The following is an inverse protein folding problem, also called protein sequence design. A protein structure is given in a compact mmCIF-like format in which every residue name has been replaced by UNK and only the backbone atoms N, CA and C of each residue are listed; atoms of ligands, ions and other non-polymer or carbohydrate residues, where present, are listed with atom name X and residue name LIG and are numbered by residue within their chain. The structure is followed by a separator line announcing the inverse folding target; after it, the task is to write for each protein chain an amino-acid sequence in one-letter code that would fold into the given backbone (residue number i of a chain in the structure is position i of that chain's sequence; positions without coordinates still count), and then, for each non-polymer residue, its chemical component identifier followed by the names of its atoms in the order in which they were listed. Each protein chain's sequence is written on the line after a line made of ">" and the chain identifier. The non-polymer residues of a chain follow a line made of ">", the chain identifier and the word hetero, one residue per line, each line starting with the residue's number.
data_IF_732544560561
#
_entry.id   IF_732544560561
#
_cell.length_a   1.000
_cell.length_b   1.000
_cell.length_c   1.000
_cell.angle_alpha   90.00
_cell.angle_beta   90.00
_cell.angle_gamma   90.00
#
_symmetry.space_group_name_H-M   'P 1'
#
loop_
_entity.id
_entity.type
_entity.pdbx_description
1 polymer ?
#
# COMPACT_ATOMS: atom_id res chain seq x y z
N UNK A 1 -2.06 -0.93 -20.57
CA UNK A 1 -1.32 -1.63 -20.09
C UNK A 1 -0.96 -1.34 -18.29
N UNK A 2 -1.29 -2.59 -17.98
CA UNK A 2 -1.21 -2.80 -16.17
C UNK A 2 0.39 -2.95 -15.89
N UNK A 3 1.04 -1.76 -15.43
CA UNK A 3 2.15 -2.01 -14.86
C UNK A 3 2.16 -2.17 -13.45
N UNK A 4 2.74 -3.37 -12.82
CA UNK A 4 2.55 -3.77 -11.47
C UNK A 4 4.27 -3.51 -11.39
N UNK A 5 4.16 -2.05 -10.10
CA UNK A 5 5.45 -1.90 -9.35
C UNK A 5 5.96 -2.40 -8.30
N UNK A 6 6.79 -3.60 -8.03
CA UNK A 6 6.65 -4.22 -7.07
C UNK A 6 8.26 -4.51 -6.33
N UNK A 7 8.38 -3.71 -5.10
CA UNK A 7 9.32 -3.39 -4.73
C UNK A 7 9.84 -4.53 -3.95
N UNK A 8 11.04 -5.36 -4.59
CA UNK A 8 11.38 -6.95 -3.34
C UNK A 8 11.84 -7.10 -2.17
N UNK A 9 11.15 -7.43 -1.21
CA UNK A 9 11.79 -6.98 -0.14
C UNK A 9 12.72 -8.76 -0.09
N UNK A 10 12.33 -9.37 1.36
CA UNK A 10 12.03 -11.00 1.81
C UNK A 10 10.93 -11.46 1.35
N UNK A 11 10.06 -11.47 1.21
CA UNK A 11 8.14 -12.16 0.49
C UNK A 11 8.28 -12.19 -0.75
N UNK A 12 7.97 -13.38 -1.32
CA UNK A 12 7.37 -14.50 -2.35
C UNK A 12 6.58 -13.99 -2.38
N UNK A 13 5.05 -14.41 -1.61
CA UNK A 13 4.01 -15.20 -1.39
C UNK A 13 2.68 -13.83 -1.95
N UNK A 14 3.60 -12.72 -1.11
CA UNK A 14 2.57 -11.52 -1.40
C UNK A 14 2.85 -10.63 -2.56
N UNK A 15 3.84 -10.90 -3.20
CA UNK A 15 3.91 -10.05 -4.30
C UNK A 15 3.41 -10.38 -5.49
N UNK A 16 3.41 -12.28 -5.83
CA UNK A 16 2.68 -12.20 -6.72
C UNK A 16 0.75 -13.42 -6.42
N UNK A 17 1.55 -13.85 -5.63
CA UNK A 17 -0.46 -14.54 -5.04
C UNK A 17 -1.66 -14.08 -5.03
N UNK A 18 -1.53 -12.65 -4.84
CA UNK A 18 -3.05 -12.35 -4.75
C UNK A 18 -2.63 -11.73 -6.18
N UNK A 19 -2.02 -11.67 -7.16
CA UNK A 19 -2.30 -11.49 -8.56
C UNK A 19 -3.13 -12.62 -9.23
N UNK A 20 -2.48 -14.15 -9.55
CA UNK A 20 -2.64 -15.22 -9.97
C UNK A 20 -4.16 -15.52 -8.79
N UNK A 21 -4.10 -15.17 -7.76
CA UNK A 21 -5.57 -15.75 -7.47
C UNK A 21 -7.04 -15.39 -7.69
N UNK A 22 -6.91 -13.59 -7.81
CA UNK A 22 -7.48 -12.82 -8.24
C UNK A 22 -7.66 -12.39 -9.55
N UNK A 23 -7.25 -13.33 -10.62
CA UNK A 23 -6.94 -13.07 -12.06
C UNK A 23 -6.55 -11.66 -12.40
N UNK A 24 -5.57 -10.92 -11.88
CA UNK A 24 -5.37 -9.23 -12.12
C UNK A 24 -4.62 -9.33 -13.93
N UNK A 25 -5.06 -8.63 -13.95
CA UNK A 25 -4.18 -8.11 -15.61
C UNK A 25 -2.85 -7.65 -15.36
N UNK A 26 -1.75 -8.23 -15.55
CA UNK A 26 -0.43 -8.04 -15.49
C UNK A 26 -0.28 -7.65 -16.61
N UNK A 27 -0.03 -6.38 -17.56
CA UNK A 27 0.89 -6.48 -19.01
C UNK A 27 2.70 -6.54 -18.25
N UNK A 28 2.39 -5.80 -17.20
CA UNK A 28 4.17 -5.42 -16.98
C UNK A 28 4.49 -5.75 -15.76
N UNK A 29 5.93 -6.04 -15.09
CA UNK A 29 5.74 -6.23 -13.79
C UNK A 29 7.59 -4.94 -13.96
N UNK A 30 7.51 -4.86 -12.88
CA UNK A 30 8.90 -3.53 -12.29
C UNK A 30 9.18 -4.05 -11.05
N UNK A 31 9.92 -4.98 -10.45
CA UNK A 31 10.90 -5.52 -9.51
C UNK A 31 12.24 -4.88 -9.32
N UNK A 32 11.26 -3.81 -8.18
CA UNK A 32 12.93 -2.61 -7.47
C UNK A 32 13.29 -4.01 -6.37
N UNK A 33 14.83 -4.22 -6.90
CA UNK A 33 15.84 -4.81 -6.13
C UNK A 33 16.59 -3.44 -5.21
N UNK A 34 16.84 -3.86 -3.99
CA UNK A 34 17.61 -3.20 -3.10
C UNK A 34 18.21 -4.02 -2.17
N UNK A 35 19.53 -3.46 -1.79
CA UNK A 35 20.65 -4.35 -1.24
C UNK A 35 20.53 -3.62 0.71
N UNK A 36 19.66 -4.46 1.13
CA UNK A 36 19.63 -4.79 2.35
C UNK A 36 20.12 -5.89 2.96
N UNK A 37 21.41 -5.13 4.12
CA UNK A 37 21.66 -5.54 5.46
C UNK A 37 23.59 -6.16 4.45
N UNK A 38 23.33 -7.36 4.81
CA UNK A 38 24.47 -8.36 4.37
C UNK A 38 24.93 -8.72 3.29
N UNK A 39 26.07 -9.26 2.82
CA UNK A 39 26.10 -9.54 1.44
C UNK A 39 25.32 -10.79 1.47
N UNK A 40 24.95 -11.73 2.09
CA UNK A 40 24.28 -12.47 2.31
C UNK A 40 22.87 -12.46 1.76
N UNK A 41 22.35 -11.29 2.49
CA UNK A 41 20.86 -10.91 2.50
C UNK A 41 20.90 -10.08 0.95
N UNK A 42 21.78 -10.11 0.52
CA UNK A 42 21.63 -8.94 -0.90
C UNK A 42 21.57 -10.55 -1.82
N UNK A 43 22.15 -11.35 -1.82
CA UNK A 43 22.10 -12.82 -2.40
C UNK A 43 21.04 -13.27 -2.64
N UNK A 44 20.35 -13.13 -1.19
CA UNK A 44 18.82 -14.17 -0.89
C UNK A 44 17.71 -12.74 -1.70
N UNK A 45 17.84 -12.07 -1.63
CA UNK A 45 17.23 -10.69 -2.42
C UNK A 45 16.96 -11.18 -3.96
N UNK A 46 18.31 -11.09 -4.34
CA UNK A 46 18.33 -11.28 -5.82
C UNK A 46 18.17 -13.00 -6.38
N UNK A 47 17.95 -13.49 -5.29
CA UNK A 47 17.76 -14.80 -6.03
C UNK A 47 16.07 -14.71 -6.18
N UNK A 48 15.66 -13.93 -4.85
CA UNK A 48 13.98 -14.07 -4.88
C UNK A 48 13.25 -13.25 -5.86
N UNK A 49 13.91 -12.05 -6.69
CA UNK A 49 14.04 -11.40 -7.52
C UNK A 49 14.18 -11.99 -8.85
N UNK A 50 14.96 -13.21 -8.90
CA UNK A 50 14.79 -13.73 -10.00
C UNK A 50 14.38 -15.17 -10.50
N UNK A 51 13.63 -15.50 -9.51
CA UNK A 51 12.27 -16.18 -8.95
C UNK A 51 10.84 -15.57 -9.05
N UNK A 52 10.76 -14.18 -8.41
CA UNK A 52 9.82 -13.34 -9.14
C UNK A 52 9.86 -12.87 -10.71
N UNK A 53 10.90 -12.95 -11.09
CA UNK A 53 10.51 -12.61 -12.67
C UNK A 53 10.20 -13.65 -13.70
N UNK A 54 11.11 -14.83 -13.26
CA UNK A 54 10.54 -16.42 -13.65
C UNK A 54 9.11 -16.15 -13.68
N UNK A 55 8.70 -16.09 -12.31
CA UNK A 55 7.25 -16.38 -12.59
C UNK A 55 6.20 -15.17 -12.72
N UNK A 56 6.11 -14.33 -12.80
CA UNK A 56 6.21 -12.73 -13.50
C UNK A 56 5.57 -13.44 -14.84
N UNK A 57 6.38 -13.83 -15.66
CA UNK A 57 6.20 -13.89 -17.09
C UNK A 57 5.75 -15.57 -17.10
N UNK A 58 5.66 -16.48 -16.79
CA UNK A 58 5.49 -17.79 -16.63
C UNK A 58 3.54 -17.92 -16.34
N UNK A 59 3.18 -17.19 -15.32
CA UNK A 59 1.93 -17.55 -14.56
C UNK A 59 1.34 -16.26 -14.96
N UNK A 60 1.42 -14.72 -15.32
CA UNK A 60 0.90 -13.95 -15.72
C UNK A 60 1.19 -13.31 -17.39
N UNK A 61 2.20 -14.10 -17.55
CA UNK A 61 2.52 -13.40 -19.23
C UNK A 61 3.00 -11.95 -19.29
N UNK A 62 3.72 -11.68 -18.20
CA UNK A 62 4.03 -10.28 -17.71
C UNK A 62 5.49 -10.14 -18.71
N UNK A 63 5.59 -8.84 -19.19
CA UNK A 63 6.48 -8.27 -19.49
C UNK A 63 7.82 -7.79 -18.34
N UNK A 64 8.96 -8.26 -18.07
CA UNK A 64 9.75 -7.96 -16.17
C UNK A 64 10.71 -7.20 -16.99
N UNK A 65 10.64 -5.97 -15.81
CA UNK A 65 12.00 -5.43 -15.90
C UNK A 65 12.63 -5.04 -14.25
N UNK A 66 14.02 -5.57 -14.12
CA UNK A 66 14.76 -5.39 -12.67
C UNK A 66 15.45 -3.62 -12.89
N UNK A 67 15.04 -3.21 -11.57
CA UNK A 67 15.64 -1.80 -11.39
C UNK A 67 16.44 -1.91 -9.74
N UNK A 68 17.39 -1.37 -9.77
CA UNK A 68 18.18 -1.63 -8.90
C UNK A 68 17.91 0.07 -8.12
N UNK A 69 17.71 -0.14 -6.29
CA UNK A 69 17.61 1.32 -5.47
C UNK A 69 18.82 1.28 -5.07
N UNK A 70 19.45 2.45 -4.75
CA UNK A 70 21.02 2.77 -4.22
C UNK A 70 20.79 2.62 -2.87
N UNK A 71 19.84 2.90 -2.04
CA UNK A 71 20.07 3.05 -0.52
C UNK A 71 18.31 2.26 -0.39
N UNK A 72 18.00 1.53 0.20
CA UNK A 72 16.59 1.16 0.53
C UNK A 72 16.05 2.01 1.96
N UNK A 73 17.00 2.84 2.44
CA UNK A 73 16.79 3.62 3.23
C UNK A 73 16.59 5.39 3.53
N UNK A 74 17.30 4.91 1.88
CA UNK A 74 16.81 6.90 1.59
C UNK A 74 15.19 7.13 1.40
N UNK A 75 14.63 7.36 2.15
CA UNK A 75 13.07 7.80 1.67
C UNK A 75 13.30 8.89 0.70
N UNK A 76 14.11 9.98 0.00
CA UNK A 76 13.80 11.32 -0.36
C UNK A 76 14.37 10.62 -1.86
N UNK A 77 15.39 9.92 -1.96
CA UNK A 77 15.55 9.35 -3.44
C UNK A 77 14.47 7.87 -3.60
N UNK A 78 13.86 7.45 -2.44
CA UNK A 78 13.15 6.50 -2.89
C UNK A 78 11.83 7.29 -3.45
N UNK A 79 11.82 8.12 -2.81
CA UNK A 79 10.20 9.21 -3.24
C UNK A 79 10.81 10.02 -5.30
N UNK A 80 11.90 10.59 -5.09
CA UNK A 80 12.01 11.22 -6.61
C UNK A 80 11.82 9.73 -7.61
N UNK A 81 12.67 8.81 -7.29
CA UNK A 81 12.22 7.45 -7.96
C UNK A 81 11.25 7.15 -8.29
N UNK A 82 10.21 6.42 -7.31
CA UNK A 82 9.00 6.35 -7.25
C UNK A 82 8.11 7.36 -8.49
N UNK A 83 8.13 8.86 -8.30
CA UNK A 83 7.37 9.60 -8.87
C UNK A 83 8.04 9.48 -10.09
N UNK A 84 9.18 9.50 -10.51
CA UNK A 84 9.22 9.82 -11.78
C UNK A 84 8.95 8.26 -12.62
N UNK A 85 9.22 7.31 -12.08
CA UNK A 85 9.04 5.79 -12.43
C UNK A 85 7.33 5.67 -12.54
N UNK A 86 6.37 6.09 -11.76
CA UNK A 86 4.78 6.03 -11.79
C UNK A 86 4.28 7.04 -13.14
N UNK A 87 5.43 7.99 -12.97
CA UNK A 87 4.41 9.21 -14.18
C UNK A 87 4.96 8.60 -15.44
N UNK A 88 6.41 8.14 -15.85
CA UNK A 88 6.72 7.37 -16.99
C UNK A 88 5.73 6.29 -17.35
N UNK A 89 5.52 5.60 -16.57
CA UNK A 89 4.40 4.30 -16.79
C UNK A 89 3.04 4.86 -17.55
N UNK A 90 2.45 5.84 -16.65
CA UNK A 90 1.31 6.33 -16.77
C UNK A 90 1.31 7.08 -17.88
N UNK A 91 2.09 7.54 -18.72
CA UNK A 91 2.40 8.51 -19.70
C UNK A 91 2.84 7.73 -21.07
N UNK A 92 3.21 6.30 -20.87
CA UNK A 92 3.21 5.12 -21.72
C UNK A 92 1.81 5.05 -23.16
N UNK A 93 0.94 5.23 -22.60
CA UNK A 93 -0.53 5.22 -22.94
C UNK A 93 -1.58 6.00 -22.28
N UNK A 94 -2.46 6.70 -22.68
CA UNK A 94 -3.63 7.35 -21.90
C UNK A 94 -4.24 5.92 -21.46
N UNK A 95 -4.37 4.53 -21.66
CA UNK A 95 -4.98 3.83 -21.21
C UNK A 95 -4.02 3.30 -20.18
N UNK A 96 -3.08 3.31 -19.57
CA UNK A 96 -1.85 2.65 -18.76
C UNK A 96 -2.54 3.17 -17.51
N UNK A 97 -2.15 2.07 -16.79
CA UNK A 97 -2.61 1.65 -15.03
C UNK A 97 -1.31 1.07 -14.48
N UNK A 98 -1.05 1.98 -13.26
CA UNK A 98 0.33 1.58 -12.36
C UNK A 98 -0.14 1.02 -11.18
N UNK A 99 -0.15 -0.01 -10.93
CA UNK A 99 -0.34 -0.62 -9.63
C UNK A 99 0.88 -0.63 -8.63
N UNK A 100 0.85 -0.44 -7.51
CA UNK A 100 2.04 0.14 -6.22
C UNK A 100 2.34 -1.09 -5.65
N UNK A 101 2.73 -1.96 -5.70
CA UNK A 101 2.42 -3.01 -4.17
C UNK A 101 3.46 -2.68 -3.20
N UNK A 102 2.85 -2.53 -1.94
CA UNK A 102 3.69 -2.03 -1.04
C UNK A 102 3.85 -3.44 0.37
N UNK A 103 4.46 -4.40 -0.11
CA UNK A 103 3.69 -5.55 0.45
C UNK A 103 5.10 -5.60 1.88
N UNK A 104 6.48 -5.59 0.74
CA UNK A 104 7.73 -6.34 0.76
C UNK A 104 8.74 -5.97 1.65
N UNK A 105 9.45 -4.59 0.59
CA UNK A 105 10.27 -3.46 0.99
C UNK A 105 9.92 -3.34 2.08
N UNK A 106 11.66 -2.60 2.63
CA UNK A 106 11.31 -1.79 4.02
C UNK A 106 10.85 -0.61 3.60
N UNK A 107 10.35 -0.41 5.20
CA UNK A 107 9.25 0.78 5.18
C UNK A 107 9.58 1.75 4.86
N UNK A 108 10.71 2.38 4.23
CA UNK A 108 10.96 3.82 3.91
C UNK A 108 10.63 3.80 2.52
N UNK A 109 11.11 2.48 1.24
CA UNK A 109 10.82 2.71 0.07
C UNK A 109 9.01 2.50 -0.05
N UNK A 110 8.64 1.62 0.69
CA UNK A 110 7.09 1.27 0.72
C UNK A 110 6.49 2.48 1.09
N UNK A 111 6.53 3.01 2.06
CA UNK A 111 6.06 5.06 2.01
C UNK A 111 6.23 5.68 1.12
N UNK A 112 7.48 5.93 0.31
CA UNK A 112 7.88 6.66 -0.29
C UNK A 112 7.19 6.44 -1.40
N UNK A 113 6.91 4.97 -2.06
CA UNK A 113 6.17 4.61 -3.31
C UNK A 113 4.80 5.34 -3.12
N UNK A 114 4.42 5.10 -2.08
CA UNK A 114 2.73 4.98 -1.40
C UNK A 114 2.19 6.54 -1.52
N UNK A 115 3.50 7.69 -1.18
CA UNK A 115 3.54 9.29 -0.75
C UNK A 115 3.47 9.53 -2.75
N UNK A 116 4.34 9.26 -2.70
CA UNK A 116 4.55 9.39 -4.69
C UNK A 116 3.18 9.20 -5.15
N UNK A 117 2.87 8.16 -4.99
CA UNK A 117 1.53 7.58 -6.15
C UNK A 117 0.77 8.38 -5.40
N UNK A 118 0.42 8.86 -4.06
CA UNK A 118 -0.83 9.55 -3.67
C UNK A 118 -0.49 11.07 -3.68
N UNK A 119 0.73 11.99 -4.32
CA UNK A 119 1.13 13.49 -4.85
C UNK A 119 0.32 13.02 -5.95
N UNK A 120 1.00 11.90 -6.92
CA UNK A 120 0.61 12.16 -8.55
C UNK A 120 -0.92 12.27 -8.66
N UNK A 121 -1.42 11.23 -8.11
CA UNK A 121 -3.21 11.36 -7.97
C UNK A 121 -3.99 12.92 -7.40
N UNK A 122 -3.38 13.24 -6.52
CA UNK A 122 -3.51 14.58 -6.36
C UNK A 122 -3.24 16.10 -7.41
N UNK A 123 -1.54 15.64 -7.93
CA UNK A 123 -1.59 16.53 -9.69
C UNK A 123 -2.15 16.21 -10.50
N UNK A 124 -2.48 15.07 -10.93
CA UNK A 124 -2.88 14.41 -12.00
C UNK A 124 -4.40 14.03 -11.91
N UNK A 125 -5.69 15.20 -11.10
CA UNK A 125 -6.45 14.37 -10.80
C UNK A 125 -7.41 13.61 -12.36
N UNK A 126 -7.19 14.05 -13.53
CA UNK A 126 -7.46 12.88 -14.67
C UNK A 126 -6.93 11.71 -14.50
N UNK A 127 -5.93 11.47 -13.86
CA UNK A 127 -5.37 9.73 -14.00
C UNK A 127 -5.74 8.86 -12.57
N UNK A 128 -6.26 9.74 -12.03
CA UNK A 128 -6.43 9.54 -10.32
C UNK A 128 -6.78 7.51 -10.64
N UNK A 129 -8.01 7.21 -11.06
CA UNK A 129 -8.23 6.04 -11.61
C UNK A 129 -7.56 4.87 -11.75
N UNK A 130 -6.52 5.52 -12.60
CA UNK A 130 -5.64 4.67 -12.78
C UNK A 130 -3.94 4.14 -12.37
N UNK A 131 -4.21 4.37 -10.76
CA UNK A 131 -3.58 4.57 -10.06
C UNK A 131 -3.56 3.68 -8.89
N UNK A 132 -3.05 2.81 -8.72
CA UNK A 132 -3.41 2.00 -7.38
C UNK A 132 -2.35 1.70 -5.95
N UNK A 133 -2.40 1.33 -4.94
CA UNK A 133 -1.38 1.09 -4.23
C UNK A 133 -2.42 -0.13 -3.50
N UNK A 134 -1.62 -0.97 -3.17
CA UNK A 134 -2.00 -1.82 -2.40
C UNK A 134 -1.11 -2.60 -1.67
N UNK A 135 -2.03 -3.56 -0.27
CA UNK A 135 -1.50 -3.73 0.43
C UNK A 135 -1.60 -5.77 0.76
N UNK A 136 -0.70 -6.91 0.70
CA UNK A 136 -1.34 -7.83 0.75
C UNK A 136 -0.94 -8.22 2.59
N UNK A 137 -1.65 -8.77 3.05
CA UNK A 137 -1.90 -8.94 4.35
C UNK A 137 -1.13 -10.67 4.35
N UNK A 138 0.25 -10.77 5.70
CA UNK A 138 0.55 -12.48 5.56
C UNK A 138 -0.40 -12.74 6.13
N UNK A 139 -0.67 -13.98 5.63
CA UNK A 139 -1.38 -15.30 7.28
C UNK A 139 -0.50 -15.59 8.43
N UNK A 140 1.12 -15.95 8.16
CA UNK A 140 1.37 -15.92 8.94
C UNK A 140 2.71 -15.06 9.49
N UNK A 141 3.71 -14.69 10.20
CA UNK A 141 4.79 -14.05 10.08
C UNK A 141 5.99 -15.65 10.85
N UNK A 142 6.97 -15.71 10.48
CA UNK A 142 7.87 -17.06 10.13
C UNK A 142 8.72 -16.79 11.19
N UNK A 143 8.99 -15.37 12.06
CA UNK A 143 10.59 -14.92 12.66
C UNK A 143 10.27 -15.75 13.95
N UNK A 144 8.83 -15.90 14.71
CA UNK A 144 8.90 -16.49 15.82
C UNK A 144 8.91 -17.80 15.92
N UNK A 145 8.63 -19.06 14.76
CA UNK A 145 8.58 -19.79 14.56
C UNK A 145 10.11 -20.55 14.49
N UNK A 146 11.05 -19.94 13.39
CA UNK A 146 12.32 -20.20 13.36
C UNK A 146 13.10 -19.67 14.83
N UNK A 147 12.60 -18.80 15.63
CA UNK A 147 13.18 -19.01 16.68
C UNK A 147 12.77 -20.17 18.07
N UNK A 148 11.40 -20.76 17.83
CA UNK A 148 10.67 -21.90 18.47
C UNK A 148 11.14 -23.18 18.09
N UNK A 149 11.70 -23.12 16.51
CA UNK A 149 12.61 -24.41 16.01
C UNK A 149 14.15 -24.15 16.54
N UNK A 150 14.56 -23.04 16.84
CA UNK A 150 15.94 -22.65 17.10
C UNK A 150 16.35 -23.25 18.90
N UNK A 151 15.03 -23.34 19.19
CA UNK A 151 15.29 -23.43 20.66
C UNK A 151 15.27 -25.21 21.13
N UNK A 152 14.43 -25.40 20.11
CA UNK A 152 14.17 -27.14 20.14
C UNK A 152 15.31 -28.11 19.75
N UNK A 153 16.03 -26.57 18.45
CA UNK A 153 17.36 -27.31 18.02
C UNK A 153 18.47 -27.03 19.15
N UNK A 154 18.38 -26.16 19.93
CA UNK A 154 19.21 -25.96 20.69
C UNK A 154 19.10 -27.03 22.05
N UNK A 155 17.79 -27.14 22.65
CA UNK A 155 18.13 -28.34 23.25
C UNK A 155 18.09 -29.92 22.61
N UNK A 156 17.57 -30.18 21.69
CA UNK A 156 18.25 -31.22 21.10
C UNK A 156 19.93 -31.36 20.80
N UNK A 157 20.57 -30.80 20.47
CA UNK A 157 22.11 -30.50 20.02
C UNK A 157 22.64 -30.65 21.53
N UNK A 158 22.09 -29.84 22.48
CA UNK A 158 23.02 -29.90 23.86
C UNK A 158 22.64 -31.38 24.57
N UNK A 159 21.69 -31.90 24.25
CA UNK A 159 21.49 -33.33 24.56
C UNK A 159 22.06 -34.46 23.78
N UNK A 160 22.16 -34.32 22.54
CA UNK A 160 23.70 -34.81 21.75
C UNK A 160 25.09 -34.68 22.30
N UNK A 161 25.12 -33.34 22.46
CA UNK A 161 26.52 -32.91 22.77
C UNK A 161 27.14 -33.44 23.91
N UNK A 162 26.26 -33.82 25.01
CA UNK A 162 26.59 -34.40 26.21
C UNK A 162 27.25 -35.97 25.99
N UNK A 163 26.65 -36.58 24.45
CA UNK A 163 26.94 -37.88 24.35
C UNK A 163 27.86 -37.78 23.05
N UNK A 164 28.29 -36.73 22.19
CA UNK A 164 29.47 -36.38 21.22
C UNK A 164 29.99 -35.53 21.60
N UNK A 165 31.36 -35.77 22.19
CA UNK A 165 32.54 -35.05 22.85
C UNK A 165 32.65 -34.04 21.64
N UNK A 166 32.02 -33.33 20.81
CA UNK A 166 32.71 -32.82 19.67
C UNK A 166 32.77 -30.90 19.54
N UNK A 167 33.68 -30.17 19.50
CA UNK A 167 33.70 -28.84 19.87
C UNK A 167 33.46 -27.80 18.77
N UNK A 168 32.65 -28.46 17.53
CA UNK A 168 31.39 -27.94 16.87
C UNK A 168 30.24 -27.84 17.35
N UNK A 169 29.95 -28.48 17.88
CA UNK A 169 28.50 -28.71 18.78
C UNK A 169 28.29 -27.63 19.63
N UNK A 170 29.81 -27.52 20.28
CA UNK A 170 29.72 -25.99 21.49
C UNK A 170 29.64 -25.30 20.57
N UNK A 171 30.36 -25.12 19.64
CA UNK A 171 30.47 -23.72 19.11
C UNK A 171 29.08 -23.27 18.45
N UNK A 172 28.71 -24.21 17.91
CA UNK A 172 27.10 -23.47 16.94
C UNK A 172 26.33 -23.59 18.15
N UNK A 173 25.75 -24.30 19.26
CA UNK A 173 25.48 -23.81 20.27
C UNK A 173 25.71 -22.51 21.07
N UNK A 174 26.35 -21.94 21.24
CA UNK A 174 27.07 -20.70 21.65
C UNK A 174 26.81 -19.90 20.84
N UNK A 175 26.79 -19.65 18.87
CA UNK A 175 25.88 -19.12 18.74
C UNK A 175 24.92 -18.95 18.25
N UNK A 176 24.04 -20.19 18.45
CA UNK A 176 22.36 -20.15 18.37
C UNK A 176 22.01 -18.92 19.68
N UNK A 177 22.78 -19.86 20.89
CA UNK A 177 22.23 -19.09 22.42
C UNK A 177 22.58 -17.42 22.07
N UNK A 178 23.51 -17.10 21.51
CA UNK A 178 23.75 -15.64 21.33
C UNK A 178 22.66 -15.02 20.43
N UNK A 179 22.48 -15.68 19.29
CA UNK A 179 21.51 -14.80 18.39
C UNK A 179 20.15 -15.14 19.01
N UNK A 180 19.68 -16.09 19.57
CA UNK A 180 18.15 -16.61 20.37
C UNK A 180 18.15 -15.23 21.74
N UNK A 181 19.20 -15.26 22.11
CA UNK A 181 20.00 -13.78 23.30
C UNK A 181 19.01 -12.69 22.54
N UNK A 182 19.59 -12.56 21.36
CA UNK A 182 19.52 -10.91 20.32
C UNK A 182 18.00 -10.60 20.42
N UNK A 183 17.86 -12.24 19.69
CA UNK A 183 16.34 -11.98 18.91
C UNK A 183 15.45 -11.59 20.54
N UNK A 184 15.41 -12.54 21.86
CA UNK A 184 14.72 -12.32 22.78
C UNK A 184 14.44 -10.59 23.37
N UNK A 185 16.27 -10.13 23.95
CA UNK A 185 15.69 -8.98 23.87
C UNK A 185 15.34 -7.67 23.43
N UNK A 186 15.65 -8.02 21.91
CA UNK A 186 15.80 -6.55 20.85
C UNK A 186 14.86 -6.99 19.44
N UNK A 187 14.45 -7.82 19.59
CA UNK A 187 13.27 -8.84 18.28
C UNK A 187 14.07 -8.54 17.17
N UNK A 188 13.58 -8.38 15.62
CA UNK A 188 14.28 -8.39 14.38
C UNK A 188 15.17 -7.71 14.17
N UNK A 189 15.10 -6.67 14.83
CA UNK A 189 16.33 -5.57 14.32
C UNK A 189 16.89 -4.60 15.51
N UNK A 190 18.10 -4.39 14.90
CA UNK A 190 19.30 -3.40 15.87
C UNK A 190 19.46 -2.68 16.10
N UNK A 191 19.45 -1.41 16.80
CA UNK A 191 19.77 -0.27 16.68
C UNK A 191 19.11 0.93 15.93
N UNK A 192 19.69 2.24 15.81
CA UNK A 192 18.70 2.94 14.91
C UNK A 192 20.04 3.90 14.07
N UNK A 193 19.69 3.50 12.97
CA UNK A 193 20.50 4.38 11.79
C UNK A 193 20.29 5.73 11.67
N UNK A 194 21.36 6.03 11.71
CA UNK A 194 21.10 7.87 11.20
C UNK A 194 20.99 8.07 9.51
N UNK A 195 20.15 8.80 9.42
CA UNK A 195 19.98 9.36 8.01
C UNK A 195 20.07 10.98 8.00
N UNK A 196 20.43 11.43 7.04
CA UNK A 196 20.94 12.72 7.24
C UNK A 196 21.19 13.47 8.31
N UNK A 197 21.44 13.18 9.18
CA UNK A 197 21.95 13.71 10.39
C UNK A 197 20.51 13.66 11.31
N UNK A 198 19.79 12.44 11.38
CA UNK A 198 18.73 12.69 11.98
C UNK A 198 18.34 10.94 12.31
N UNK A 199 17.69 10.32 13.42
CA UNK A 199 17.63 8.84 13.77
C UNK A 199 15.94 8.81 13.72
N UNK A 200 14.98 10.23 13.18
CA UNK A 200 13.94 10.25 12.93
C UNK A 200 13.50 10.87 11.04
N UNK A 201 13.52 9.91 10.46
CA UNK A 201 12.47 10.41 9.36
C UNK A 201 10.67 11.09 8.96
N UNK A 202 10.51 11.90 8.84
CA UNK A 202 9.22 13.20 9.04
C UNK A 202 8.96 12.30 7.18
N UNK A 203 7.78 11.81 6.99
CA UNK A 203 7.02 11.43 6.20
C UNK A 203 6.20 12.46 5.64
N UNK A 204 6.22 12.99 4.68
CA UNK A 204 5.40 14.45 4.12
C UNK A 204 4.06 13.76 3.68
N UNK A 205 2.99 14.44 3.77
CA UNK A 205 1.58 14.66 3.49
C UNK A 205 1.29 14.86 2.59
N UNK A 206 0.27 14.55 1.84
CA UNK A 206 -0.06 15.29 0.91
C UNK A 206 -0.98 16.34 0.96
N UNK A 207 -1.19 17.60 0.85
CA UNK A 207 -2.13 18.67 1.42
C UNK A 207 -3.44 17.93 0.82
N UNK A 208 -4.59 17.90 1.26
CA UNK A 208 -5.42 17.31 1.45
C UNK A 208 -6.81 18.99 1.25
N UNK A 209 -7.35 19.10 -0.16
CA UNK A 209 -8.51 19.85 0.27
C UNK A 209 -9.49 19.92 1.20
N UNK A 210 -9.90 21.13 2.09
CA UNK A 210 -10.73 20.63 3.21
C UNK A 210 -12.11 20.16 2.62
N UNK A 211 -12.93 19.85 3.29
CA UNK A 211 -14.35 19.55 2.66
C UNK A 211 -14.88 20.71 3.36
N UNK A 212 -16.23 20.99 3.00
CA UNK A 212 -16.76 22.54 2.73
C UNK A 212 -17.85 21.96 3.36
N UNK A 213 -18.69 22.70 4.19
CA UNK A 213 -20.19 21.98 5.20
C UNK A 213 -21.25 21.53 4.43
N UNK A 214 -21.29 22.24 2.58
CA UNK A 214 -22.27 21.27 2.11
C UNK A 214 -21.98 20.04 1.73
N UNK A 215 -20.53 20.21 1.25
CA UNK A 215 -20.32 18.94 0.68
C UNK A 215 -20.08 18.09 1.90
N UNK A 216 -19.74 17.94 2.90
CA UNK A 216 -20.09 17.56 4.27
C UNK A 216 -21.14 16.44 4.36
N UNK A 217 -22.30 17.15 4.03
CA UNK A 217 -23.84 16.80 3.96
C UNK A 217 -23.95 15.76 3.32
N UNK A 218 -23.48 16.15 1.84
CA UNK A 218 -23.50 15.29 0.71
C UNK A 218 -22.74 13.57 1.03
N UNK A 219 -21.61 14.02 1.87
CA UNK A 219 -21.12 12.76 1.70
C UNK A 219 -21.71 11.90 3.05
N UNK A 220 -22.25 12.38 4.32
CA UNK A 220 -22.97 11.70 5.27
C UNK A 220 -24.32 10.98 4.89
N UNK A 221 -24.85 12.23 3.91
CA UNK A 221 -26.06 11.17 3.11
C UNK A 221 -26.10 9.91 2.00
N UNK A 222 -24.33 10.15 1.41
CA UNK A 222 -24.33 9.16 1.15
C UNK A 222 -23.94 7.99 1.64
N UNK A 223 -23.03 8.13 2.64
CA UNK A 223 -23.11 7.12 3.97
C UNK A 223 -24.17 6.46 4.41
N UNK A 224 -24.96 7.36 4.59
CA UNK A 224 -25.99 6.73 5.23
C UNK A 224 -27.07 5.92 4.28
N UNK A 225 -27.00 6.48 3.17
CA UNK A 225 -28.13 5.57 1.88
C UNK A 225 -27.25 4.53 0.78
N UNK A 226 -26.03 5.23 1.01
CA UNK A 226 -25.12 4.27 0.29
C UNK A 226 -25.29 4.80 -1.19
N UNK A 227 -26.15 4.68 -2.34
CA UNK A 227 -25.52 4.26 -3.56
C UNK A 227 -27.32 5.32 -4.07
N UNK A 228 -27.20 6.80 -5.12
CA UNK A 228 -28.57 7.16 -5.71
C UNK A 228 -28.45 6.66 -7.55
N UNK A 229 -29.26 6.38 -8.19
CA UNK A 229 -29.00 6.18 -9.38
C UNK A 229 -29.19 7.06 -9.90
N UNK A 230 -29.41 8.67 -9.54
CA UNK A 230 -28.36 9.96 -10.00
C UNK A 230 -28.46 11.00 -9.33
N UNK A 231 -27.71 12.18 -9.21
CA UNK A 231 -27.21 13.01 -9.11
C UNK A 231 -28.96 14.14 -8.45
N UNK A 232 -29.75 13.91 -9.16
CA UNK A 232 -30.84 14.51 -9.15
C UNK A 232 -31.45 13.87 -8.09
N UNK A 233 -31.54 12.24 -7.62
CA UNK A 233 -32.38 11.70 -7.00
C UNK A 233 -31.70 12.23 -5.29
N UNK A 234 -30.16 11.89 -5.50
CA UNK A 234 -29.29 12.64 -4.23
C UNK A 234 -29.75 14.10 -3.67
N UNK A 235 -30.12 15.00 -4.49
CA UNK A 235 -30.59 16.27 -4.97
C UNK A 235 -32.09 16.51 -3.89
N UNK A 236 -33.04 15.53 -4.35
CA UNK A 236 -34.43 15.27 -3.96
C UNK A 236 -34.63 14.87 -2.10
N UNK A 237 -33.02 13.73 -1.98
CA UNK A 237 -33.29 13.48 -0.82
C UNK A 237 -32.65 14.35 0.06
N UNK A 238 -31.76 14.97 0.01
CA UNK A 238 -30.91 15.73 0.43
C UNK A 238 -31.74 17.12 1.04
N UNK A 239 -32.85 17.47 -0.37
CA UNK A 239 -33.62 18.64 0.00
C UNK A 239 -34.69 18.18 1.59
N UNK A 240 -35.29 17.29 1.25
CA UNK A 240 -35.96 16.36 2.50
C UNK A 240 -35.29 16.29 4.06
N UNK A 241 -34.24 15.96 3.79
CA UNK A 241 -33.55 16.15 5.14
C UNK A 241 -32.81 17.43 5.79
N UNK A 242 -32.72 18.65 5.03
CA UNK A 242 -32.72 19.72 5.21
C UNK A 242 -33.46 20.66 5.46
N UNK A 243 -34.79 20.14 5.10
CA UNK A 243 -36.13 20.78 5.53
C UNK A 243 -36.10 22.06 4.08
N UNK A 244 -35.61 21.83 3.13
CA UNK A 244 -35.31 22.87 2.08
C UNK A 244 -35.76 22.27 0.54
N UNK A 245 -36.46 23.34 0.28
CA UNK A 245 -37.08 23.41 -1.33
C UNK A 245 -36.33 22.67 -2.26
N UNK A 246 -37.09 21.67 -3.14
CA UNK A 246 -35.95 20.87 -3.97
C UNK A 246 -36.63 21.79 -5.37
N UNK A 247 -35.75 23.06 -5.48
CA UNK A 247 -36.04 23.72 -6.49
C UNK A 247 -34.69 22.88 -7.68
N UNK A 248 -34.72 23.91 -8.85
CA UNK A 248 -33.63 24.28 -9.74
C UNK A 248 -31.99 24.15 -9.37
N UNK A 249 -32.36 25.51 -8.38
CA UNK A 249 -31.19 26.13 -7.82
C UNK A 249 -30.51 25.14 -6.94
N UNK A 250 -31.15 24.61 -6.22
CA UNK A 250 -30.74 23.46 -5.24
C UNK A 250 -30.15 22.29 -5.58
N UNK A 251 -30.81 21.88 -7.34
CA UNK A 251 -30.15 20.93 -7.81
C UNK A 251 -28.97 21.10 -8.49
N UNK A 252 -28.71 22.26 -8.49
CA UNK A 252 -27.50 22.84 -9.80
C UNK A 252 -26.44 22.59 -8.45
N UNK A 253 -26.79 23.56 -7.29
CA UNK A 253 -25.82 23.73 -5.75
C UNK A 253 -25.21 22.02 -5.36
N UNK A 254 -26.22 21.43 -5.99
CA UNK A 254 -25.50 19.75 -5.40
C UNK A 254 -25.10 19.40 -6.41
N UNK A 255 -25.52 19.46 -7.78
CA UNK A 255 -24.58 18.68 -8.67
C UNK A 255 -23.10 19.37 -8.92
N UNK A 256 -23.05 20.40 -8.64
CA UNK A 256 -21.76 21.48 -8.77
C UNK A 256 -20.79 21.03 -7.49
N UNK A 257 -21.38 20.54 -6.62
CA UNK A 257 -20.50 19.59 -5.46
C UNK A 257 -19.94 18.44 -5.09
N UNK A 258 -21.27 17.48 -6.11
CA UNK A 258 -20.46 16.08 -6.57
C UNK A 258 -19.41 16.13 -7.41
N UNK A 259 -19.43 17.07 -8.61
CA UNK A 259 -18.27 17.36 -9.40
C UNK A 259 -17.24 17.13 -8.52
N UNK A 260 -17.40 18.30 -7.67
CA UNK A 260 -16.44 19.11 -7.29
C UNK A 260 -15.41 17.12 -6.05
N UNK A 261 -16.59 16.97 -5.44
CA UNK A 261 -16.18 15.59 -4.80
C UNK A 261 -16.19 14.57 -5.20
N UNK A 262 -16.13 14.80 -7.16
CA UNK A 262 -15.95 13.70 -7.82
C UNK A 262 -14.73 13.06 -8.23
N UNK A 263 -13.98 12.50 -9.32
CA UNK A 263 -12.66 12.18 -9.54
C UNK A 263 -12.14 13.16 -10.26
N UNK A 264 -12.54 14.35 -10.71
CA UNK A 264 -11.73 15.22 -11.10
C UNK A 264 -11.64 16.61 -10.14
N UNK A 265 -11.91 16.44 -9.00
CA UNK A 265 -11.85 17.31 -8.21
C UNK A 265 -11.15 16.44 -6.63
N UNK A 266 -11.84 16.14 -5.57
CA UNK A 266 -11.51 15.45 -3.99
C UNK A 266 -11.70 14.08 -4.25
N UNK A 267 -12.35 13.23 -5.04
CA UNK A 267 -12.39 12.15 -5.48
C UNK A 267 -12.83 11.22 -4.32
N UNK A 268 -14.05 11.56 -3.00
CA UNK A 268 -14.56 11.04 -2.72
C UNK A 268 -16.16 10.76 -2.71
N UNK A 269 -16.47 10.87 -3.96
CA UNK A 269 -17.54 10.48 -4.79
C UNK A 269 -16.75 9.34 -6.00
N UNK A 270 -17.35 8.11 -6.62
CA UNK A 270 -17.53 8.10 -8.02
C UNK A 270 -18.45 7.77 -8.56
N UNK A 271 -18.86 7.66 -9.83
CA UNK A 271 -19.84 8.15 -10.61
C UNK A 271 -19.53 7.29 -11.78
N UNK A 272 -20.52 6.31 -11.67
CA UNK A 272 -20.53 4.99 -12.54
C UNK A 272 -21.79 5.77 -13.84
N UNK A 273 -21.50 5.10 -15.68
CA UNK A 273 -22.51 5.87 -16.11
C UNK A 273 -23.51 4.70 -16.13
N UNK A 274 -24.33 5.41 -16.06
CA UNK A 274 -25.99 4.21 -16.28
C UNK A 274 -26.58 4.56 -17.58
N UNK A 275 -26.40 4.40 -18.71
CA UNK A 275 -27.57 5.17 -19.66
C UNK A 275 -27.28 6.67 -19.67
N UNK A 276 -27.81 7.36 -19.43
CA UNK A 276 -28.46 8.90 -19.39
C UNK A 276 -28.02 9.49 -18.03
N UNK A 277 -28.08 8.52 -16.97
CA UNK A 277 -27.86 8.76 -15.86
C UNK A 277 -26.06 8.65 -14.92
N UNK A 278 -25.55 9.21 -13.97
CA UNK A 278 -24.61 8.73 -13.46
C UNK A 278 -24.83 7.89 -12.00
N UNK A 279 -25.25 6.79 -11.58
CA UNK A 279 -24.75 6.42 -10.44
C UNK A 279 -23.70 6.87 -9.51
N UNK A 280 -24.07 7.33 -8.43
CA UNK A 280 -23.79 7.97 -7.64
C UNK A 280 -23.26 7.65 -6.03
N UNK A 281 -22.07 7.08 -5.59
CA UNK A 281 -21.63 6.47 -4.29
C UNK A 281 -20.29 7.04 -3.88
N UNK A 282 -20.49 6.79 -2.47
CA UNK A 282 -18.63 7.16 -1.59
C UNK A 282 -18.09 6.50 -2.64
N UNK A 283 -16.71 7.24 -3.09
CA UNK A 283 -15.59 6.40 -3.03
C UNK A 283 -14.88 5.42 -2.23
N UNK A 284 -14.19 4.18 -2.14
CA UNK A 284 -13.20 4.43 -0.38
C UNK A 284 -12.64 4.91 0.25
N UNK A 285 -12.07 6.49 0.04
CA UNK A 285 -11.97 7.28 0.53
C UNK A 285 -12.88 8.29 1.10
N UNK A 286 -14.19 8.52 0.34
CA UNK A 286 -15.00 8.84 1.01
C UNK A 286 -15.62 8.08 2.19
N UNK A 287 -15.95 7.00 1.94
CA UNK A 287 -16.19 5.36 3.32
C UNK A 287 -15.89 5.90 4.29
N UNK A 288 -14.27 5.81 4.09
CA UNK A 288 -13.57 6.11 5.10
C UNK A 288 -13.53 7.72 5.86
N UNK A 289 -13.52 8.70 4.94
CA UNK A 289 -14.01 10.22 5.54
C UNK A 289 -15.19 9.70 6.37
N UNK A 290 -16.33 9.96 6.36
CA UNK A 290 -17.57 9.44 6.78
C UNK A 290 -17.75 8.79 8.30
N UNK A 291 -16.61 7.74 7.99
CA UNK A 291 -16.38 6.88 9.03
C UNK A 291 -15.52 7.58 10.12
N UNK A 292 -14.37 8.29 9.68
CA UNK A 292 -14.19 9.25 10.40
C UNK A 292 -14.92 10.45 11.25
N UNK A 293 -15.46 10.77 10.71
CA UNK A 293 -16.31 11.91 10.91
C UNK A 293 -17.65 11.80 11.14
N UNK A 294 -18.13 10.66 11.59
CA UNK A 294 -19.40 10.00 11.79
C UNK A 294 -19.58 9.97 13.46
N UNK A 295 -18.01 10.15 14.33
CA UNK A 295 -17.85 10.18 15.41
C UNK A 295 -18.13 11.38 16.22
N UNK A 296 -18.49 11.95 16.15
CA UNK A 296 -19.24 13.38 16.63
C UNK A 296 -19.94 12.98 18.55
N UNK A 297 -20.05 11.61 18.68
CA UNK A 297 -20.92 11.18 19.54
C UNK A 297 -19.67 10.36 20.34
N UNK A 298 -18.37 10.33 20.23
CA UNK A 298 -17.27 9.81 21.30
C UNK A 298 -17.19 10.31 22.57
N UNK A 299 -17.64 11.58 22.76
CA UNK A 299 -17.62 12.25 24.06
C UNK A 299 -18.26 11.65 25.16
N UNK A 300 -18.20 10.25 25.33
CA UNK A 300 -18.34 9.72 26.40
C UNK A 300 -17.39 8.06 26.50
N UNK A 301 -16.61 8.60 26.54
CA UNK A 301 -15.67 7.34 27.35
C UNK A 301 -14.60 8.16 28.44
#
# INVERSE_FOLDING_TARGET
>A
MHTHIVPVGFDYDRLIAPLVREQLDVDRAILLEGAVGSEANVEYSQQLAAQLETDFQNLLGAETERISLADVYDYDAAFEEAYALINAELDHSPEAEVWVNISAMPRPVSFAFATAANSIMVEREGDRDRIHTYYTAPEKYLETELAEELREGIDLAADLGEQIDDDRIEEWLTSARDLLEEFDERGTTIGAKEIDGSYVVELPVASFSNVKPFEEVILFTLGEHGEFESVSELAQQLAKELGEEYTDSFRSKVLYNVDRLGPGGKGYIEQESHGKSYRTRLSRIGQLWVRAHSDDDHDRL
#
